data_IF_479695742931
#
_entry.id   IF_479695742931
#
_cell.length_a   1.000
_cell.length_b   1.000
_cell.length_c   1.000
_cell.angle_alpha   90.00
_cell.angle_beta   90.00
_cell.angle_gamma   90.00
#
_symmetry.space_group_name_H-M   'P 1'
#
loop_
_entity.id
_entity.type
_entity.pdbx_description
1 polymer ?
#
# COMPACT_ATOMS: atom_id res chain seq x y z
N UNK A 1 5.69 -12.41 -57.68
CA UNK A 1 6.04 -13.50 -56.89
C UNK A 1 6.37 -14.94 -56.83
N UNK A 2 7.79 -15.44 -56.61
CA UNK A 2 7.94 -16.69 -56.74
C UNK A 2 7.85 -17.27 -55.85
N UNK A 3 7.33 -18.46 -55.47
CA UNK A 3 7.16 -19.37 -54.36
C UNK A 3 8.27 -20.05 -53.96
N UNK A 4 9.75 -18.82 -54.32
CA UNK A 4 10.96 -19.31 -53.81
C UNK A 4 11.32 -18.06 -52.28
N UNK A 5 10.87 -17.37 -52.47
CA UNK A 5 10.82 -16.15 -51.63
C UNK A 5 10.27 -16.41 -50.39
N UNK A 6 9.52 -17.55 -50.03
CA UNK A 6 9.31 -17.79 -49.02
C UNK A 6 10.24 -18.04 -47.80
N UNK A 7 10.09 -17.26 -46.63
CA UNK A 7 11.21 -17.54 -45.71
C UNK A 7 10.61 -19.41 -45.45
N UNK A 8 12.20 -19.72 -45.24
CA UNK A 8 12.53 -21.45 -44.55
C UNK A 8 12.40 -21.10 -42.85
N UNK A 9 11.07 -22.07 -43.13
CA UNK A 9 10.20 -22.65 -41.71
C UNK A 9 11.57 -22.91 -40.56
N UNK A 10 11.99 -22.38 -39.59
CA UNK A 10 12.36 -22.69 -38.40
C UNK A 10 11.99 -23.14 -37.49
N UNK A 11 11.70 -23.78 -36.96
CA UNK A 11 11.10 -24.95 -36.17
C UNK A 11 11.83 -24.69 -34.48
N UNK A 12 12.77 -24.12 -34.36
CA UNK A 12 13.64 -24.03 -33.33
C UNK A 12 13.10 -22.85 -32.82
N UNK A 13 13.09 -21.77 -33.89
CA UNK A 13 12.50 -20.29 -33.33
C UNK A 13 10.68 -20.47 -33.23
N UNK A 14 9.84 -20.70 -34.06
CA UNK A 14 8.51 -21.20 -33.38
C UNK A 14 8.54 -21.84 -32.38
N UNK A 15 9.27 -23.08 -31.85
CA UNK A 15 9.08 -24.12 -30.52
C UNK A 15 9.37 -23.09 -29.48
N UNK A 16 10.32 -21.66 -29.42
CA UNK A 16 10.72 -20.54 -28.70
C UNK A 16 9.52 -19.80 -28.40
N UNK A 17 9.23 -19.03 -29.17
CA UNK A 17 8.03 -18.63 -29.49
C UNK A 17 6.80 -19.28 -28.75
N UNK A 18 6.59 -20.52 -29.15
CA UNK A 18 5.28 -21.01 -28.66
C UNK A 18 5.60 -21.36 -26.85
N UNK A 19 7.12 -21.39 -26.53
CA UNK A 19 7.09 -22.07 -25.17
C UNK A 19 6.98 -20.17 -24.45
N UNK A 20 7.68 -19.48 -25.17
CA UNK A 20 7.62 -18.20 -24.21
C UNK A 20 5.73 -17.69 -24.50
N UNK A 21 4.74 -17.84 -25.20
CA UNK A 21 3.58 -17.45 -25.49
C UNK A 21 2.72 -17.93 -24.15
N UNK A 22 3.10 -19.63 -24.13
CA UNK A 22 2.98 -20.52 -23.03
C UNK A 22 3.02 -19.65 -21.76
N UNK A 23 4.71 -19.53 -21.70
CA UNK A 23 5.14 -19.07 -20.17
C UNK A 23 5.01 -17.89 -19.78
N UNK A 24 4.04 -16.73 -20.91
CA UNK A 24 3.85 -15.70 -20.48
C UNK A 24 2.23 -15.62 -20.48
N UNK A 25 1.50 -16.39 -20.71
CA UNK A 25 -0.18 -16.48 -20.19
C UNK A 25 0.11 -17.11 -19.14
N UNK A 26 0.85 -18.51 -18.52
CA UNK A 26 0.83 -19.14 -17.42
C UNK A 26 1.05 -17.73 -16.74
N UNK A 27 2.15 -16.45 -16.20
CA UNK A 27 2.35 -15.85 -15.58
C UNK A 27 1.14 -14.70 -15.76
N UNK A 28 0.86 -14.38 -16.45
CA UNK A 28 -0.81 -13.58 -16.53
C UNK A 28 -1.55 -14.09 -15.86
N UNK A 29 -2.22 -15.50 -15.93
CA UNK A 29 -2.88 -16.24 -15.24
C UNK A 29 -2.42 -16.13 -14.01
N UNK A 30 -1.59 -16.83 -13.18
CA UNK A 30 -1.00 -16.73 -11.95
C UNK A 30 -1.00 -15.04 -11.38
N UNK A 31 -1.08 -14.40 -11.83
CA UNK A 31 -0.74 -12.64 -11.65
C UNK A 31 -2.71 -12.20 -11.33
N UNK A 32 -3.82 -12.54 -11.92
CA UNK A 32 -5.14 -12.52 -12.28
C UNK A 32 -5.24 -13.54 -10.92
N UNK A 33 -4.80 -14.83 -10.69
CA UNK A 33 -5.46 -15.08 -9.59
C UNK A 33 -5.09 -14.55 -8.23
N UNK A 34 -4.01 -14.27 -7.85
CA UNK A 34 -3.06 -13.71 -7.09
C UNK A 34 -3.70 -12.51 -6.34
N UNK A 35 -4.28 -11.42 -7.36
CA UNK A 35 -5.22 -10.46 -7.46
C UNK A 35 -6.74 -10.92 -7.24
N UNK A 36 -6.67 -11.45 -7.77
CA UNK A 36 -8.69 -11.67 -7.35
C UNK A 36 -8.95 -12.42 -5.89
N UNK A 37 -7.54 -13.45 -5.39
CA UNK A 37 -7.59 -13.37 -4.03
C UNK A 37 -7.14 -12.50 -3.36
N UNK A 38 -6.45 -11.84 -3.40
CA UNK A 38 -6.17 -10.44 -2.77
C UNK A 38 -7.53 -9.45 -2.40
N UNK A 39 -8.65 -9.58 -3.64
CA UNK A 39 -9.89 -8.84 -3.34
C UNK A 39 -10.31 -8.92 -2.55
N UNK A 40 -10.49 -11.23 -2.72
CA UNK A 40 -11.73 -11.79 -2.08
C UNK A 40 -11.31 -11.66 -0.20
N UNK A 41 -9.82 -11.47 -0.20
CA UNK A 41 -9.40 -11.49 1.69
C UNK A 41 -9.20 -10.00 1.65
N UNK A 42 -9.98 -9.20 1.43
CA UNK A 42 -10.11 -7.67 1.43
C UNK A 42 -8.98 -6.92 1.39
N UNK A 43 -7.76 -7.39 0.95
CA UNK A 43 -6.95 -6.39 0.17
C UNK A 43 -6.61 -5.64 -0.68
N UNK A 44 -8.45 -5.40 -1.47
CA UNK A 44 -8.13 -4.96 -2.80
C UNK A 44 -7.33 -5.38 -3.88
N UNK A 45 -7.00 -4.10 -4.64
CA UNK A 45 -6.09 -4.29 -5.76
C UNK A 45 -4.63 -4.64 -5.01
N UNK A 46 -3.96 -6.00 -5.92
CA UNK A 46 -2.42 -6.28 -5.56
C UNK A 46 -1.59 -5.35 -6.08
N UNK A 47 -1.26 -4.61 -6.86
CA UNK A 47 -0.64 -3.69 -7.19
C UNK A 47 -0.50 -2.00 -6.42
N UNK A 48 -1.58 -2.05 -5.99
CA UNK A 48 -2.53 -0.41 -5.30
C UNK A 48 -2.35 -0.74 -4.00
N UNK A 49 -2.83 -1.45 -3.33
CA UNK A 49 -3.17 -1.50 -2.20
C UNK A 49 -2.22 -2.54 -1.26
N UNK A 50 -1.07 -3.15 -1.79
CA UNK A 50 -0.44 -3.80 -0.78
C UNK A 50 0.88 -2.82 -0.86
N UNK A 51 0.96 -2.04 -2.06
CA UNK A 51 2.34 -1.04 -1.57
C UNK A 51 2.15 0.29 -0.41
N UNK A 52 0.31 0.13 -0.22
CA UNK A 52 -0.04 0.72 0.96
C UNK A 52 -0.61 0.39 1.94
N UNK A 53 -0.10 -0.45 2.19
CA UNK A 53 -0.34 -1.61 3.56
C UNK A 53 0.96 -1.45 3.99
N UNK A 54 2.02 -2.13 3.05
CA UNK A 54 3.74 -2.22 3.51
C UNK A 54 3.65 -0.89 3.77
N UNK A 55 3.45 0.55 3.17
CA UNK A 55 3.71 1.50 4.36
C UNK A 55 3.08 1.93 5.26
N UNK A 56 1.80 1.46 5.79
CA UNK A 56 1.08 1.42 6.57
C UNK A 56 1.77 0.32 7.87
N UNK A 57 2.04 -0.44 7.31
CA UNK A 57 2.99 -1.96 8.25
C UNK A 57 4.75 -0.56 8.81
N UNK A 58 4.92 -0.38 7.62
CA UNK A 58 6.15 0.27 8.12
C UNK A 58 6.16 1.94 9.08
N UNK A 59 5.15 2.47 8.68
CA UNK A 59 4.75 3.04 9.71
C UNK A 59 4.61 2.89 11.34
N UNK A 60 3.74 1.67 11.78
CA UNK A 60 3.50 1.54 12.74
C UNK A 60 4.56 0.56 13.26
N UNK A 61 5.51 0.17 12.49
CA UNK A 61 7.03 -0.50 12.80
C UNK A 61 7.32 0.47 13.66
N UNK A 62 7.93 1.73 13.18
CA UNK A 62 8.28 2.99 13.59
C UNK A 62 8.08 3.51 14.84
N UNK A 63 6.10 3.47 14.95
CA UNK A 63 5.98 3.67 16.20
C UNK A 63 5.74 2.82 17.59
N UNK A 64 5.65 1.45 17.04
CA UNK A 64 6.18 0.48 18.02
C UNK A 64 7.70 0.35 18.51
N UNK A 65 8.98 0.77 17.69
CA UNK A 65 9.80 1.09 17.71
C UNK A 65 10.41 2.43 18.62
N UNK A 66 9.10 2.99 19.00
CA UNK A 66 9.70 4.70 19.09
C UNK A 66 9.97 5.50 18.76
N UNK A 67 10.03 5.39 17.35
CA UNK A 67 10.86 6.31 15.95
C UNK A 67 10.07 7.11 15.47
N UNK A 68 9.76 7.71 16.07
CA UNK A 68 8.65 9.40 15.92
C UNK A 68 9.40 10.12 14.86
N UNK A 69 10.48 10.18 14.44
CA UNK A 69 11.14 10.88 13.29
C UNK A 69 10.73 9.91 12.26
N UNK A 70 10.96 9.06 11.95
CA UNK A 70 11.09 7.89 10.82
C UNK A 70 9.22 7.39 10.58
N UNK A 71 8.31 7.34 11.78
CA UNK A 71 7.24 7.71 11.26
C UNK A 71 6.58 8.81 10.83
N UNK A 72 7.36 10.42 11.27
CA UNK A 72 6.88 10.93 10.64
C UNK A 72 6.93 11.40 9.42
N UNK A 73 8.27 10.84 9.01
CA UNK A 73 8.52 10.72 7.28
C UNK A 73 7.80 9.95 6.67
N UNK A 74 7.27 8.60 6.80
CA UNK A 74 6.15 7.62 6.41
C UNK A 74 4.78 8.77 6.05
N UNK A 75 4.84 9.44 7.55
CA UNK A 75 3.59 9.79 7.68
C UNK A 75 3.15 11.00 6.36
N UNK A 76 3.91 11.84 6.66
CA UNK A 76 3.99 12.95 5.80
C UNK A 76 4.83 12.72 4.16
N UNK A 77 5.12 11.19 3.89
CA UNK A 77 5.48 10.98 2.69
C UNK A 77 6.77 11.71 2.35
N UNK A 78 7.48 12.72 3.07
CA UNK A 78 8.90 13.51 3.49
C UNK A 78 10.16 12.66 3.99
N UNK A 79 10.59 11.77 3.25
CA UNK A 79 11.97 10.92 4.02
C UNK A 79 12.76 11.76 4.71
N UNK A 80 12.89 13.32 4.96
CA UNK A 80 13.31 14.52 5.53
C UNK A 80 12.63 15.20 6.30
N UNK A 81 11.24 14.87 6.26
CA UNK A 81 10.47 15.95 6.92
C UNK A 81 10.89 15.91 8.76
N UNK A 82 11.20 14.94 9.27
CA UNK A 82 11.93 14.89 10.53
C UNK A 82 13.01 15.92 10.82
N UNK A 83 13.87 16.00 9.82
CA UNK A 83 15.19 17.12 9.62
C UNK A 83 15.44 17.89 9.16
N UNK A 84 13.71 18.27 8.63
CA UNK A 84 13.32 19.57 8.28
C UNK A 84 11.82 20.02 8.72
N UNK A 85 11.85 20.25 10.03
CA UNK A 85 9.99 20.36 10.53
C UNK A 85 9.81 21.84 10.21
N UNK A 86 10.26 22.87 9.62
CA UNK A 86 9.88 23.97 8.96
C UNK A 86 9.28 23.40 7.74
N UNK A 87 9.25 22.78 7.13
CA UNK A 87 8.15 22.56 5.81
C UNK A 87 6.98 21.66 6.10
N UNK A 88 6.75 21.47 7.80
CA UNK A 88 5.52 21.18 8.09
C UNK A 88 5.08 21.72 8.79
N UNK A 89 4.87 23.14 9.57
CA UNK A 89 5.11 24.04 10.07
C UNK A 89 3.52 23.98 10.51
N UNK A 90 1.81 23.43 9.37
CA UNK A 90 0.69 23.16 9.84
C UNK A 90 0.42 22.08 10.83
N UNK A 91 1.59 20.99 10.92
CA UNK A 91 1.69 19.95 11.22
C UNK A 91 2.98 19.31 12.23
N UNK A 92 3.84 19.75 12.85
CA UNK A 92 5.12 19.41 13.17
C UNK A 92 5.36 18.18 14.04
N UNK A 93 6.18 18.06 13.88
CA UNK A 93 7.05 16.51 14.76
C UNK A 93 6.47 16.78 16.06
N UNK A 94 6.40 18.00 17.11
CA UNK A 94 6.37 17.78 17.97
C UNK A 94 4.74 17.27 18.43
N UNK A 95 4.31 18.57 17.36
CA UNK A 95 2.27 17.74 17.65
C UNK A 95 2.55 15.99 17.18
N UNK A 96 2.92 16.02 15.88
CA UNK A 96 2.75 14.14 15.44
C UNK A 96 3.07 13.62 16.65
N UNK A 97 4.21 13.88 17.60
CA UNK A 97 4.89 12.85 18.48
C UNK A 97 3.95 12.78 19.68
N UNK A 98 3.09 14.25 20.02
CA UNK A 98 2.27 14.06 21.35
C UNK A 98 1.21 13.08 20.90
N UNK A 99 0.57 13.59 19.90
CA UNK A 99 -0.86 12.84 18.85
C UNK A 99 -0.81 11.53 18.97
N UNK A 100 0.66 10.75 18.79
CA UNK A 100 0.87 9.40 18.63
C UNK A 100 1.34 8.80 20.31
N UNK A 101 1.64 9.43 21.19
CA UNK A 101 1.95 9.31 22.84
C UNK A 101 0.64 9.58 23.54
N UNK A 102 0.85 10.66 23.92
CA UNK A 102 -0.02 11.25 25.25
C UNK A 102 -1.24 11.43 24.37
N UNK A 103 -1.64 11.98 23.55
CA UNK A 103 -3.16 11.53 23.05
C UNK A 103 -3.25 10.80 21.78
N UNK A 104 -2.81 9.66 22.20
CA UNK A 104 -2.52 8.36 21.27
C UNK A 104 -4.62 8.39 20.87
N UNK A 105 -4.60 7.81 19.65
CA UNK A 105 -6.30 7.75 19.10
C UNK A 105 -6.61 6.21 19.92
N UNK A 106 -5.86 5.65 20.46
CA UNK A 106 -5.77 4.37 21.08
C UNK A 106 -5.96 4.37 22.72
N UNK A 107 -5.43 5.35 23.58
CA UNK A 107 -5.21 5.87 24.55
C UNK A 107 -4.16 5.30 25.08
N UNK A 108 -3.25 4.46 24.59
CA UNK A 108 -1.98 3.86 25.09
C UNK A 108 -0.41 4.15 23.73
N UNK A 109 0.66 3.57 24.42
CA UNK A 109 1.10 3.39 22.89
C UNK A 109 0.87 2.26 22.16
N UNK A 110 1.25 2.51 20.85
CA UNK A 110 1.53 1.79 20.22
C UNK A 110 2.62 0.11 20.23
N UNK A 111 2.29 -0.72 20.33
CA UNK A 111 2.97 -1.60 21.30
C UNK A 111 3.19 -2.79 19.94
N UNK A 112 1.86 -2.98 19.13
CA UNK A 112 1.73 -4.17 18.40
C UNK A 112 0.83 -3.57 16.93
N UNK A 113 0.91 -4.33 16.22
CA UNK A 113 -0.06 -4.00 14.98
C UNK A 113 -0.38 -5.29 13.89
N UNK A 114 -1.68 -5.11 13.07
CA UNK A 114 -2.07 -6.01 12.38
C UNK A 114 -2.73 -5.36 11.41
N UNK A 115 -2.51 -5.27 9.72
CA UNK A 115 -3.38 -4.67 8.78
C UNK A 115 -4.36 -5.72 8.74
N UNK A 116 -5.71 -5.39 8.66
CA UNK A 116 -6.85 -6.58 8.50
C UNK A 116 -7.22 -6.18 7.02
N UNK A 117 -7.46 -5.42 6.75
CA UNK A 117 -8.21 -5.18 4.97
C UNK A 117 -7.82 -3.36 4.78
N UNK A 118 -7.83 -3.60 3.37
CA UNK A 118 -7.94 -2.30 2.64
C UNK A 118 -8.60 -2.00 1.85
N UNK A 119 -9.19 -0.92 1.28
CA UNK A 119 -10.25 -0.68 0.32
C UNK A 119 -9.91 0.93 -0.25
N UNK A 120 -10.23 1.02 -1.39
CA UNK A 120 -10.42 2.57 -1.91
C UNK A 120 -11.19 3.31 -1.39
N UNK A 121 -11.25 4.62 -0.95
CA UNK A 121 -12.36 5.18 -0.19
C UNK A 121 -13.67 5.32 -0.95
N UNK A 122 -13.66 4.83 -2.26
CA UNK A 122 -15.09 4.69 -2.97
C UNK A 122 -15.31 6.40 -4.03
N UNK A 123 -14.64 7.17 -3.48
CA UNK A 123 -14.54 8.59 -4.28
C UNK A 123 -14.14 8.60 -5.78
N UNK A 124 -15.49 8.75 -6.50
CA UNK A 124 -14.37 8.67 -8.02
C UNK A 124 -14.45 7.22 -8.71
N UNK A 125 -13.76 7.32 -9.58
CA UNK A 125 -13.85 6.09 -10.30
C UNK A 125 -13.42 5.03 -10.22
N UNK A 126 -11.47 5.81 -9.39
CA UNK A 126 -10.88 4.64 -8.94
C UNK A 126 -10.68 5.49 -7.39
N UNK A 127 -10.88 6.03 -7.09
CA UNK A 127 -11.16 6.67 -5.66
C UNK A 127 -10.19 7.37 -4.98
N UNK A 128 -9.75 8.38 -4.86
CA UNK A 128 -8.94 9.18 -4.12
C UNK A 128 -8.08 8.97 -3.25
N UNK A 129 -8.80 7.90 -2.43
CA UNK A 129 -7.50 7.34 -1.20
C UNK A 129 -7.92 5.98 -1.69
N UNK A 130 -6.85 5.36 -0.45
CA UNK A 130 -7.06 4.04 0.28
C UNK A 130 -6.91 3.91 1.43
N UNK A 131 -8.45 3.24 2.10
CA UNK A 131 -8.91 3.26 3.31
C UNK A 131 -7.77 1.73 4.17
N UNK A 132 -7.24 1.91 4.99
CA UNK A 132 -6.34 0.91 5.74
C UNK A 132 -6.92 0.62 7.21
N UNK A 133 -7.83 -0.54 7.45
CA UNK A 133 -7.81 -0.61 8.35
C UNK A 133 -7.06 -1.62 9.38
N UNK A 134 -6.77 -0.89 10.53
CA UNK A 134 -4.86 -1.70 11.37
C UNK A 134 -5.83 -1.89 12.45
N UNK A 135 -5.58 -3.46 13.20
CA UNK A 135 -5.46 -3.58 14.83
C UNK A 135 -4.72 -3.40 15.46
N UNK A 136 -4.76 -2.46 16.54
CA UNK A 136 -3.25 -2.08 17.19
C UNK A 136 -3.57 -2.66 18.72
N UNK A 137 -2.60 -2.90 19.54
CA UNK A 137 -2.69 -3.35 20.88
C UNK A 137 -3.63 -4.16 21.26
N UNK A 138 -3.80 -5.39 20.23
CA UNK A 138 -4.86 -6.30 20.31
C UNK A 138 -6.31 -6.01 19.44
N UNK A 139 -7.27 -5.60 19.95
CA UNK A 139 -8.34 -5.65 19.97
C UNK A 139 -8.84 -3.78 19.34
N UNK A 140 -8.13 -2.63 19.48
CA UNK A 140 -8.09 -1.34 18.82
C UNK A 140 -8.06 -1.36 17.76
N UNK A 141 -8.99 -1.04 16.74
CA UNK A 141 -9.22 -0.43 15.40
C UNK A 141 -9.00 0.85 15.02
N UNK A 142 -7.60 0.78 14.47
CA UNK A 142 -7.66 2.46 13.26
C UNK A 142 -8.30 2.10 12.23
N UNK A 143 -8.43 3.33 11.56
CA UNK A 143 -8.33 3.94 10.38
C UNK A 143 -7.72 4.49 9.43
N UNK A 144 -6.63 4.27 8.80
CA UNK A 144 -5.65 5.09 8.35
C UNK A 144 -5.63 5.24 6.93
N UNK A 145 -5.75 6.55 6.59
CA UNK A 145 -5.88 7.04 5.42
C UNK A 145 -4.94 7.35 3.86
N UNK A 146 -4.94 6.53 2.91
CA UNK A 146 -3.60 6.73 2.45
C UNK A 146 -3.88 7.78 1.05
N UNK A 147 -3.67 9.08 1.07
CA UNK A 147 -3.92 10.25 -0.25
C UNK A 147 -2.99 10.20 -0.98
N UNK A 148 -3.64 9.42 -1.98
CA UNK A 148 -3.13 8.94 -3.82
C UNK A 148 -2.63 10.03 -4.12
N UNK A 149 -3.31 11.33 -4.15
CA UNK A 149 -2.10 12.53 -4.62
C UNK A 149 -0.63 13.23 -4.17
N UNK A 150 -1.08 12.95 -2.74
CA UNK A 150 0.33 13.71 -2.25
C UNK A 150 1.09 12.41 -1.44
N UNK A 151 0.16 11.30 -1.15
CA UNK A 151 1.17 10.00 -1.28
C UNK A 151 1.29 9.83 0.92
N UNK A 152 0.67 11.31 1.06
CA UNK A 152 0.38 11.08 2.57
C UNK A 152 -0.34 10.32 3.36
N UNK A 153 -0.09 9.64 4.93
CA UNK A 153 -0.57 9.10 5.59
C UNK A 153 -1.83 10.15 6.40
N UNK A 154 -3.32 9.53 6.68
CA UNK A 154 -3.83 10.80 7.93
C UNK A 154 -4.67 9.61 8.53
N UNK A 155 -4.92 10.37 9.85
CA UNK A 155 -6.22 9.21 10.86
C UNK A 155 -6.49 10.88 11.96
N UNK A 156 -8.09 10.50 11.20
CA UNK A 156 -8.77 9.01 10.61
C UNK A 156 -9.34 9.56 9.97
N UNK A 157 -9.76 8.30 8.77
CA UNK A 157 -9.39 8.46 7.76
C UNK A 157 -10.84 9.11 7.65
N UNK A 158 -12.09 8.77 6.46
CA UNK A 158 -12.83 10.03 6.16
C UNK A 158 -13.80 9.35 6.40
N UNK A 159 -13.65 7.60 6.52
CA UNK A 159 -15.23 6.46 6.81
C UNK A 159 -14.19 5.48 7.37
N UNK A 160 -14.92 4.82 8.33
CA UNK A 160 -14.59 3.59 8.42
C UNK A 160 -15.29 2.12 7.43
N UNK A 161 -14.46 1.35 8.02
CA UNK A 161 -14.50 0.04 6.82
C UNK A 161 -15.15 -0.81 7.85
N UNK A 162 -16.72 -1.54 7.17
CA UNK A 162 -17.01 -2.68 8.17
C UNK A 162 -17.11 -3.81 7.20
N UNK A 163 -16.08 -4.81 7.89
CA UNK A 163 -16.07 -5.96 7.93
C UNK A 163 -15.53 -7.10 9.07
#
# INVERSE_FOLDING_TARGET
MSLMDAPVYNETRENAKKKLLIGSALVFAALLLLTLLGYILGHGWLFTNLPVEHRVNNFFNALEAKDYGKAFDIYTNDPTAAQHPERHSEYPLARFTQDWTADSPVNAPITSHHVDISRTDGSGTFGSGIIVAVRVNGNKKLFMYYLKKTGELTEPAPHILEY
#
